data_IF_765573640912
#
_entry.id   IF_765573640912
#
_cell.length_a   1.000
_cell.length_b   1.000
_cell.length_c   1.000
_cell.angle_alpha   90.00
_cell.angle_beta   90.00
_cell.angle_gamma   90.00
#
_symmetry.space_group_name_H-M   'P 1'
#
loop_
_entity.id
_entity.type
_entity.pdbx_description
1 polymer ?
#
# COMPACT_ATOMS: atom_id res chain seq x y z
N UNK A 1 -16.69 3.08 21.24
CA UNK A 1 -16.33 4.37 21.03
C UNK A 1 -15.98 4.56 19.44
N UNK A 2 -16.29 5.54 18.90
CA UNK A 2 -16.54 5.62 17.26
C UNK A 2 -15.26 6.47 17.57
N UNK A 3 -14.53 5.37 16.47
CA UNK A 3 -13.02 5.84 16.12
C UNK A 3 -12.60 6.14 14.01
N UNK A 4 -11.96 6.36 13.79
CA UNK A 4 -11.85 6.80 12.35
C UNK A 4 -11.42 5.41 12.10
N UNK A 5 -12.05 4.62 10.67
CA UNK A 5 -11.52 2.88 10.68
C UNK A 5 -9.78 3.48 9.90
N UNK A 6 -10.02 4.26 9.27
CA UNK A 6 -8.95 4.39 8.19
C UNK A 6 -7.58 4.97 8.91
N UNK A 7 -7.98 6.29 10.15
CA UNK A 7 -6.92 6.07 11.42
C UNK A 7 -6.40 4.84 11.39
N UNK A 8 -7.34 3.77 12.24
CA UNK A 8 -7.19 2.21 12.82
C UNK A 8 -6.32 2.00 11.97
N UNK A 9 -6.64 1.40 10.47
CA UNK A 9 -5.91 1.02 9.74
C UNK A 9 -4.36 1.06 9.63
N UNK A 10 -3.96 2.40 9.74
CA UNK A 10 -2.95 3.31 8.99
C UNK A 10 -1.90 2.98 10.84
N UNK A 11 -2.50 2.80 11.82
CA UNK A 11 -1.69 2.92 12.90
C UNK A 11 -1.67 1.18 13.42
N UNK A 12 -1.93 0.47 12.80
CA UNK A 12 -2.01 -1.20 13.02
C UNK A 12 -0.80 -1.71 12.43
N UNK A 13 -0.56 -1.16 10.88
CA UNK A 13 0.42 -1.18 10.32
C UNK A 13 2.12 -1.48 11.38
N UNK A 14 2.49 -3.05 10.89
CA UNK A 14 3.35 -3.48 12.23
C UNK A 14 5.01 -2.44 11.78
N UNK A 15 4.87 -1.66 10.79
CA UNK A 15 6.02 -0.65 10.82
C UNK A 15 5.63 0.59 11.28
N UNK A 16 4.98 0.85 11.92
CA UNK A 16 3.77 2.28 11.64
C UNK A 16 4.03 2.61 13.21
N UNK A 17 4.86 2.75 13.55
CA UNK A 17 5.45 3.08 15.37
C UNK A 17 6.26 4.43 15.66
N UNK A 18 6.62 5.03 16.33
CA UNK A 18 7.17 6.69 16.74
C UNK A 18 7.10 7.49 15.79
N UNK A 19 5.33 7.51 15.47
CA UNK A 19 5.07 8.60 14.91
C UNK A 19 4.20 9.87 14.97
N UNK A 20 4.17 10.92 14.20
CA UNK A 20 3.59 12.21 14.17
C UNK A 20 1.89 12.04 14.16
N UNK A 21 1.18 13.10 14.17
CA UNK A 21 0.04 13.48 13.56
C UNK A 21 0.47 13.56 11.94
N UNK A 22 1.19 14.59 11.37
CA UNK A 22 1.93 14.75 10.44
C UNK A 22 1.83 13.35 9.47
N UNK A 23 2.45 12.12 9.92
CA UNK A 23 2.51 11.34 9.40
C UNK A 23 1.32 10.46 8.95
N UNK A 24 0.38 10.42 10.07
CA UNK A 24 -0.82 9.62 10.06
C UNK A 24 -1.81 10.56 8.59
N UNK A 25 -1.49 11.80 8.94
CA UNK A 25 -2.16 12.56 8.18
C UNK A 25 -1.93 12.46 6.45
N UNK A 26 -0.72 12.26 6.42
CA UNK A 26 -0.02 12.16 4.92
C UNK A 26 -0.57 10.68 4.41
N UNK A 27 -0.66 9.81 5.45
CA UNK A 27 -0.87 8.32 5.03
C UNK A 27 -2.80 8.45 4.70
N UNK A 28 -3.56 9.45 5.64
CA UNK A 28 -5.03 9.62 5.10
C UNK A 28 -5.37 9.90 4.06
N UNK A 29 -4.83 10.89 3.59
CA UNK A 29 -5.09 11.81 2.69
C UNK A 29 -4.52 10.72 1.20
N UNK A 30 -3.54 10.50 1.16
CA UNK A 30 -2.88 9.27 -0.02
C UNK A 30 -3.85 8.21 -0.32
N UNK A 31 -4.32 7.92 0.87
CA UNK A 31 -5.66 6.57 1.43
C UNK A 31 -6.81 6.92 0.94
N UNK A 32 -7.32 8.01 1.02
CA UNK A 32 -8.65 8.23 1.05
C UNK A 32 -8.87 9.44 -0.66
N UNK A 33 -7.82 9.05 -1.07
CA UNK A 33 -7.91 10.54 -2.48
C UNK A 33 -8.84 11.33 -3.21
N UNK A 34 -9.58 11.82 -2.24
CA UNK A 34 -10.20 13.13 -2.01
C UNK A 34 -9.46 14.31 -1.69
N UNK A 35 -10.04 15.15 -3.25
CA UNK A 35 -9.61 16.40 -3.25
C UNK A 35 -10.00 17.50 -2.18
N UNK A 36 -11.12 16.82 -1.65
CA UNK A 36 -12.23 18.02 -1.29
C UNK A 36 -11.71 18.48 0.15
N UNK A 37 -11.04 17.22 0.65
CA UNK A 37 -10.43 17.30 2.18
C UNK A 37 -9.06 18.56 2.55
N UNK A 38 -9.80 19.29 3.29
CA UNK A 38 -9.25 20.14 3.94
C UNK A 38 -7.68 20.31 5.19
N UNK A 39 -6.48 19.88 4.31
CA UNK A 39 -5.33 18.99 5.28
C UNK A 39 -5.44 19.20 6.68
N UNK A 40 -5.66 20.55 7.18
CA UNK A 40 -6.30 21.33 8.42
C UNK A 40 -6.76 20.54 9.17
N UNK A 41 -7.86 20.66 8.45
CA UNK A 41 -9.09 20.04 9.49
C UNK A 41 -8.66 18.53 9.88
N UNK A 42 -8.51 17.58 8.75
CA UNK A 42 -8.04 16.60 8.63
C UNK A 42 -7.05 15.48 10.00
N UNK A 43 -6.20 17.30 9.83
CA UNK A 43 -5.13 16.81 10.71
C UNK A 43 -5.81 17.32 12.53
N UNK A 44 -6.65 17.88 12.68
CA UNK A 44 -7.27 18.00 14.00
C UNK A 44 -8.29 17.18 14.28
N UNK A 45 -8.61 16.24 13.06
CA UNK A 45 -9.79 14.56 13.42
C UNK A 45 -8.44 14.13 13.88
N UNK A 46 -7.58 13.65 13.06
CA UNK A 46 -6.44 12.56 13.34
C UNK A 46 -6.03 13.00 14.89
N UNK A 47 -5.42 13.76 15.13
CA UNK A 47 -4.77 14.00 16.01
C UNK A 47 -6.42 14.10 17.77
N UNK A 48 -7.39 14.15 17.73
CA UNK A 48 -8.35 13.69 18.67
C UNK A 48 -8.52 12.55 18.65
N UNK A 49 -8.18 11.74 17.28
CA UNK A 49 -8.39 10.42 17.28
C UNK A 49 -7.45 9.56 17.67
N UNK A 50 -5.80 10.09 17.90
CA UNK A 50 -4.72 9.73 18.78
C UNK A 50 -4.58 9.65 20.00
N UNK A 51 -5.34 11.08 20.39
CA UNK A 51 -5.59 11.49 22.17
C UNK A 51 -6.58 9.80 22.60
N UNK A 52 -7.49 9.96 22.04
CA UNK A 52 -8.20 8.76 22.63
C UNK A 52 -7.59 7.48 22.71
N UNK A 53 -6.51 7.40 21.80
CA UNK A 53 -5.92 6.10 22.11
C UNK A 53 -5.05 6.09 22.94
N UNK A 54 -4.38 7.78 23.51
CA UNK A 54 -3.56 7.99 24.50
C UNK A 54 -4.46 7.62 25.76
N UNK A 55 -5.53 8.12 25.98
CA UNK A 55 -6.55 8.17 27.23
C UNK A 55 -6.46 6.55 27.38
N UNK A 56 -6.77 5.77 26.89
CA UNK A 56 -6.79 4.31 27.16
C UNK A 56 -5.77 3.53 27.01
N UNK A 57 -4.37 4.47 27.29
CA UNK A 57 -2.85 4.01 27.72
C UNK A 57 -2.16 3.14 26.25
N UNK A 58 -3.02 3.10 24.89
CA UNK A 58 -2.63 2.19 23.83
C UNK A 58 -1.56 2.80 23.27
N UNK A 59 -1.30 4.13 23.30
CA UNK A 59 -0.58 5.06 22.97
C UNK A 59 0.03 5.56 23.77
N UNK A 60 1.77 6.22 23.55
CA UNK A 60 2.27 7.21 24.77
C UNK A 60 2.39 8.98 23.61
N UNK A 61 1.95 9.29 24.26
CA UNK A 61 2.50 10.79 23.77
C UNK A 61 3.86 11.20 24.32
N UNK A 62 4.53 11.53 23.29
CA UNK A 62 6.17 12.27 24.12
C UNK A 62 5.84 13.51 23.26
N UNK A 63 6.52 14.68 24.20
CA UNK A 63 6.13 15.89 23.72
C UNK A 63 7.83 16.33 23.93
N UNK A 64 8.43 17.02 22.73
CA UNK A 64 9.67 17.62 22.80
C UNK A 64 9.10 19.57 23.41
N UNK A 65 9.89 20.34 23.74
CA UNK A 65 9.65 21.78 23.55
C UNK A 65 9.94 22.65 22.27
N UNK A 66 10.42 21.31 20.88
CA UNK A 66 10.32 22.51 19.64
C UNK A 66 8.90 21.74 19.43
N UNK A 67 7.86 22.93 19.17
CA UNK A 67 6.96 23.28 18.50
C UNK A 67 6.68 22.22 17.05
N UNK A 68 5.87 21.21 17.36
CA UNK A 68 5.34 20.42 16.06
C UNK A 68 6.13 18.46 16.18
N UNK A 69 6.96 18.62 16.95
CA UNK A 69 7.52 17.23 17.53
C UNK A 69 7.31 16.48 18.61
N UNK A 70 5.62 16.64 18.63
CA UNK A 70 4.79 15.37 19.70
C UNK A 70 4.65 14.19 18.93
N UNK A 71 5.15 13.34 19.28
CA UNK A 71 5.14 11.96 18.63
C UNK A 71 4.52 10.72 19.45
N UNK A 72 4.22 10.38 18.77
CA UNK A 72 2.65 8.90 19.37
C UNK A 72 3.62 7.47 19.15
N UNK A 73 3.78 6.59 20.43
CA UNK A 73 4.58 5.31 20.50
C UNK A 73 3.17 4.65 20.46
N UNK A 74 3.22 3.29 20.43
CA UNK A 74 2.79 2.05 20.60
C UNK A 74 3.19 1.49 22.20
N UNK A 75 2.31 1.39 22.55
CA UNK A 75 2.41 0.88 24.06
C UNK A 75 2.91 -1.03 24.12
N UNK A 76 3.03 -1.73 25.38
CA UNK A 76 2.99 -3.14 25.19
C UNK A 76 1.11 -3.18 25.88
N UNK A 77 0.43 -2.66 26.01
CA UNK A 77 -0.92 -2.80 25.70
C UNK A 77 -1.80 -2.22 24.64
N UNK A 78 -0.86 -2.28 23.58
CA UNK A 78 -1.43 -1.97 22.39
C UNK A 78 -2.31 -3.04 21.37
N UNK A 79 -3.50 -3.44 22.01
CA UNK A 79 -4.03 -4.66 20.87
C UNK A 79 -3.97 -4.00 19.59
N UNK A 80 -3.75 -5.19 18.82
CA UNK A 80 -3.98 -5.24 17.35
C UNK A 80 -5.93 -5.52 17.05
N UNK A 81 -5.49 -7.14 17.71
CA UNK A 81 -7.14 -7.14 17.10
C UNK A 81 -7.80 -6.13 17.29
N UNK A 82 -8.03 -5.16 18.73
CA UNK A 82 -9.62 -4.20 18.78
C UNK A 82 -9.23 -3.20 17.95
N UNK A 83 -7.87 -3.25 17.28
CA UNK A 83 -7.85 -1.89 16.24
C UNK A 83 -8.51 -2.22 15.22
N UNK A 84 -8.17 -3.46 14.69
CA UNK A 84 -8.34 -4.11 13.40
C UNK A 84 -10.07 -4.40 13.56
N UNK A 85 -10.18 -4.42 14.59
CA UNK A 85 -11.82 -4.42 14.70
C UNK A 85 -12.90 -3.38 14.45
N UNK A 86 -12.20 -2.20 14.94
CA UNK A 86 -12.30 -0.42 14.87
C UNK A 86 -12.27 -0.25 13.19
N UNK A 87 -11.14 -0.81 12.59
CA UNK A 87 -10.89 -0.95 11.28
C UNK A 87 -11.76 -1.19 10.20
N UNK A 88 -12.36 -2.57 10.77
CA UNK A 88 -13.06 -3.16 10.01
C UNK A 88 -14.87 -2.21 10.46
N UNK A 89 -14.90 -1.42 10.80
CA UNK A 89 -16.19 -0.62 11.18
C UNK A 89 -15.56 0.40 9.76
N UNK A 90 -15.23 0.31 8.79
CA UNK A 90 -16.30 0.82 7.14
C UNK A 90 -16.56 -0.23 7.04
N UNK A 91 -17.86 0.18 6.61
CA UNK A 91 -18.63 -0.21 5.64
C UNK A 91 -17.87 0.50 4.57
N UNK A 92 -16.95 -0.70 3.96
CA UNK A 92 -16.28 -0.22 2.62
C UNK A 92 -17.39 0.21 2.10
N UNK A 93 -17.57 1.85 1.57
CA UNK A 93 -18.28 2.24 1.17
C UNK A 93 -18.21 1.99 -0.66
N UNK A 94 -19.10 0.98 -0.36
CA UNK A 94 -19.24 0.09 -1.58
C UNK A 94 -20.48 1.51 -2.58
N UNK A 95 -20.09 2.19 -2.76
CA UNK A 95 -20.57 2.95 -3.85
C UNK A 95 -20.26 2.03 -5.13
N UNK A 96 -20.75 1.62 -5.08
CA UNK A 96 -21.49 0.61 -6.45
C UNK A 96 -20.36 0.71 -7.23
N UNK A 97 -19.46 -0.62 -7.39
CA UNK A 97 -19.26 -2.02 -8.51
C UNK A 97 -18.58 -1.74 -9.16
N UNK A 98 -18.21 -0.29 -9.79
CA UNK A 98 -17.09 0.02 -10.53
C UNK A 98 -15.79 0.18 -10.30
N UNK A 99 -15.60 1.19 -9.07
CA UNK A 99 -14.79 1.94 -8.69
C UNK A 99 -13.34 1.11 -7.72
N UNK A 100 -14.16 0.30 -7.06
CA UNK A 100 -13.40 -0.75 -6.08
C UNK A 100 -12.91 -1.99 -7.40
N UNK A 101 -13.42 -2.39 -8.72
CA UNK A 101 -13.21 -3.02 -9.59
C UNK A 101 -11.80 -2.65 -10.29
N UNK A 102 -11.87 -1.18 -10.85
CA UNK A 102 -11.10 -0.22 -11.56
C UNK A 102 -9.66 -0.33 -10.63
N UNK A 103 -10.05 0.25 -9.09
CA UNK A 103 -8.97 0.29 -8.27
C UNK A 103 -8.19 -1.29 -7.96
N UNK A 104 -9.33 -2.23 -8.02
CA UNK A 104 -8.18 -3.88 -7.82
C UNK A 104 -7.36 -4.16 -8.99
N UNK A 105 -7.76 -3.36 -10.43
CA UNK A 105 -6.97 -3.86 -11.38
C UNK A 105 -6.13 -3.16 -12.02
N UNK A 106 -6.01 -2.25 -11.32
CA UNK A 106 -5.14 -0.77 -11.50
C UNK A 106 -3.94 -1.65 -10.16
N UNK A 107 -4.15 -2.12 -9.07
CA UNK A 107 -3.65 -2.33 -8.15
C UNK A 107 -2.84 -3.98 -8.95
N UNK A 108 -3.83 -4.53 -9.45
CA UNK A 108 -3.16 -5.72 -9.85
C UNK A 108 -2.00 -5.62 -10.86
N UNK A 109 -2.45 -4.32 -11.99
CA UNK A 109 -1.47 -4.21 -12.89
C UNK A 109 -0.35 -3.65 -13.14
N UNK A 110 0.22 -2.74 -11.81
CA UNK A 110 0.78 -2.23 -11.10
C UNK A 110 1.60 -3.63 -10.35
N UNK A 111 1.46 -3.92 -9.93
CA UNK A 111 2.11 -5.67 -9.48
C UNK A 111 3.12 -6.39 -10.03
N UNK A 112 2.12 -6.41 -11.22
CA UNK A 112 2.79 -7.21 -12.52
C UNK A 112 3.65 -6.08 -13.02
N UNK A 113 3.31 -5.12 -13.65
CA UNK A 113 4.82 -4.19 -13.70
C UNK A 113 5.85 -4.46 -13.08
N UNK A 114 5.95 -4.63 -11.79
CA UNK A 114 6.64 -4.55 -10.94
C UNK A 114 7.18 -6.04 -11.08
N UNK A 115 6.43 -7.19 -11.08
CA UNK A 115 6.94 -8.42 -11.12
C UNK A 115 7.39 -8.60 -12.86
N UNK A 116 7.85 -8.48 -13.74
CA UNK A 116 8.08 -8.32 -15.04
C UNK A 116 9.42 -7.33 -14.76
N UNK A 117 9.62 -6.29 -14.37
CA UNK A 117 10.82 -5.48 -14.34
C UNK A 117 12.34 -6.40 -13.49
N UNK A 118 11.60 -7.09 -12.14
CA UNK A 118 12.22 -8.04 -11.56
C UNK A 118 12.75 -9.49 -12.70
N UNK A 119 11.65 -9.87 -13.00
CA UNK A 119 11.99 -10.78 -13.89
C UNK A 119 13.07 -10.25 -15.12
N UNK A 120 13.05 -9.15 -15.60
CA UNK A 120 13.45 -8.64 -16.87
C UNK A 120 15.10 -8.65 -16.26
N UNK A 121 15.47 -7.95 -14.87
CA UNK A 121 16.39 -8.29 -14.12
C UNK A 121 17.18 -9.60 -14.26
N UNK A 122 16.56 -10.24 -13.72
CA UNK A 122 17.03 -11.29 -13.32
C UNK A 122 17.33 -12.23 -14.84
N UNK A 123 16.74 -12.01 -16.12
CA UNK A 123 16.96 -12.68 -17.28
C UNK A 123 18.11 -11.79 -17.76
N UNK A 124 18.58 -10.64 -17.33
CA UNK A 124 19.74 -9.76 -17.95
C UNK A 124 21.10 -10.55 -16.95
N UNK A 125 21.08 -10.54 -15.55
CA UNK A 125 21.55 -11.04 -14.92
C UNK A 125 22.12 -12.42 -15.51
N UNK A 126 21.27 -13.28 -15.71
CA UNK A 126 21.70 -14.74 -16.48
C UNK A 126 22.60 -14.78 -17.72
N UNK A 127 22.11 -13.37 -18.73
CA UNK A 127 23.10 -13.22 -19.70
C UNK A 127 24.50 -12.24 -19.18
N UNK A 128 24.88 -11.58 -18.31
CA UNK A 128 25.78 -11.13 -17.94
C UNK A 128 26.70 -12.16 -17.28
N UNK A 129 26.19 -13.38 -16.56
CA UNK A 129 26.97 -14.47 -16.13
C UNK A 129 27.06 -15.17 -17.02
N UNK A 130 26.54 -15.53 -18.14
CA UNK A 130 26.72 -16.28 -19.53
C UNK A 130 27.85 -15.33 -19.97
N UNK A 131 28.37 -13.95 -19.89
CA UNK A 131 29.25 -13.24 -20.85
C UNK A 131 30.77 -13.79 -19.68
N UNK A 132 30.10 -14.01 -18.37
CA UNK A 132 31.68 -13.90 -17.09
C UNK A 132 32.03 -15.74 -17.06
N UNK A 133 31.13 -15.73 -17.22
CA UNK A 133 31.55 -17.69 -16.94
C UNK A 133 30.55 -18.46 -17.98
N UNK A 134 31.22 -18.56 -19.24
CA UNK A 134 30.49 -19.38 -20.26
C UNK A 134 30.65 -21.24 -20.15
N UNK A 135 31.55 -21.24 -19.32
CA UNK A 135 31.51 -22.74 -18.35
C UNK A 135 29.69 -23.15 -18.09
N UNK A 136 29.43 -22.12 -17.39
CA UNK A 136 28.17 -22.77 -16.88
C UNK A 136 27.17 -22.80 -17.51
N UNK A 137 27.12 -22.88 -18.59
CA UNK A 137 26.17 -22.52 -19.73
C UNK A 137 25.02 -23.29 -19.71
N UNK A 138 25.24 -24.73 -19.64
CA UNK A 138 24.66 -25.53 -19.36
C UNK A 138 23.17 -25.41 -18.23
N UNK A 139 23.79 -24.98 -16.65
CA UNK A 139 23.51 -24.40 -15.63
C UNK A 139 22.10 -23.26 -15.85
N UNK A 140 23.18 -21.97 -16.15
CA UNK A 140 22.17 -21.00 -16.62
C UNK A 140 21.46 -20.90 -17.80
N UNK A 141 21.38 -21.62 -18.62
CA UNK A 141 20.56 -21.75 -19.89
C UNK A 141 19.50 -21.81 -19.80
N UNK A 142 19.08 -23.60 -18.78
CA UNK A 142 17.59 -23.50 -18.68
C UNK A 142 16.54 -22.46 -18.02
N UNK A 143 17.63 -21.90 -16.70
CA UNK A 143 17.00 -20.86 -15.78
C UNK A 143 16.68 -19.45 -16.68
N UNK A 144 17.57 -19.25 -17.88
CA UNK A 144 17.57 -18.19 -18.65
C UNK A 144 16.26 -18.27 -19.69
N UNK A 145 15.65 -19.33 -19.73
CA UNK A 145 14.87 -19.98 -20.57
C UNK A 145 13.28 -19.53 -20.30
N UNK A 146 13.67 -20.14 -18.76
CA UNK A 146 12.41 -19.84 -18.02
C UNK A 146 11.87 -18.57 -17.13
N UNK A 147 13.04 -17.54 -17.28
CA UNK A 147 12.77 -16.54 -16.56
C UNK A 147 12.50 -15.59 -18.18
N UNK A 148 12.90 -15.68 -19.00
CA UNK A 148 11.91 -15.52 -20.68
C UNK A 148 10.67 -15.97 -20.62
N UNK A 149 10.60 -16.96 -20.40
CA UNK A 149 9.21 -17.48 -20.17
C UNK A 149 8.18 -16.68 -19.04
N UNK A 150 8.71 -16.48 -18.18
CA UNK A 150 8.04 -15.95 -17.17
C UNK A 150 7.98 -14.37 -17.44
N UNK A 151 8.70 -13.39 -18.35
CA UNK A 151 8.10 -12.36 -19.13
C UNK A 151 7.38 -12.59 -19.99
N UNK A 152 7.07 -13.48 -20.44
CA UNK A 152 6.09 -13.56 -21.65
C UNK A 152 5.11 -14.01 -20.84
N UNK A 153 4.41 -14.75 -20.14
CA UNK A 153 3.40 -14.92 -19.31
C UNK A 153 3.27 -13.77 -18.33
N UNK A 154 3.93 -12.87 -18.10
CA UNK A 154 3.45 -11.95 -17.12
C UNK A 154 3.27 -10.36 -18.17
N UNK A 155 3.37 -10.58 -19.23
CA UNK A 155 3.11 -9.89 -20.20
C UNK A 155 1.38 -10.20 -20.68
N UNK A 156 1.45 -11.14 -20.80
CA UNK A 156 0.04 -11.95 -21.26
C UNK A 156 -0.58 -11.34 -20.38
N UNK A 157 -0.58 -11.30 -19.02
CA UNK A 157 -1.32 -10.96 -17.64
C UNK A 157 -1.84 -9.55 -17.80
N UNK A 158 -0.63 -8.75 -18.15
CA UNK A 158 -0.73 -6.90 -18.13
C UNK A 158 -1.59 -6.67 -19.33
N UNK A 159 -1.94 -7.18 -20.14
CA UNK A 159 -2.40 -7.09 -21.31
C UNK A 159 -3.84 -7.60 -21.11
N UNK A 160 -3.94 -8.79 -20.50
CA UNK A 160 -5.28 -9.10 -20.05
C UNK A 160 -6.28 -7.76 -19.53
N UNK A 161 -4.95 -7.28 -18.37
CA UNK A 161 -6.16 -5.97 -17.50
C UNK A 161 -5.93 -5.29 -17.73
N UNK A 162 -5.03 -4.24 -19.00
CA UNK A 162 -5.23 -2.96 -19.63
C UNK A 162 -6.69 -3.48 -20.66
N UNK A 163 -6.88 -4.30 -21.27
CA UNK A 163 -7.61 -4.59 -22.13
C UNK A 163 -9.57 -4.35 -21.17
N UNK A 164 -8.80 -5.02 -20.42
CA UNK A 164 -10.22 -4.66 -19.05
C UNK A 164 -10.50 -3.16 -19.04
N UNK A 165 -9.29 -2.70 -18.34
CA UNK A 165 -9.38 -1.23 -18.18
C UNK A 165 -9.68 -0.50 -19.23
N UNK A 166 -9.61 -0.48 -20.46
CA UNK A 166 -9.62 -0.05 -21.64
C UNK A 166 -11.54 -0.31 -22.02
N UNK A 167 -12.07 -1.70 -21.62
CA UNK A 167 -13.01 -1.75 -21.72
C UNK A 167 -14.38 -0.83 -20.91
N UNK A 168 -13.89 -0.24 -19.36
CA UNK A 168 -14.46 0.32 -18.55
C UNK A 168 -14.39 2.02 -18.84
N UNK A 169 -13.24 2.36 -19.56
CA UNK A 169 -13.37 3.73 -19.56
C UNK A 169 -14.36 3.97 -20.72
N UNK A 170 -14.68 3.10 -22.09
CA UNK A 170 -15.14 3.20 -22.95
C UNK A 170 -16.71 3.37 -22.82
N UNK A 171 -16.89 2.38 -21.36
CA UNK A 171 -18.52 2.50 -21.11
C UNK A 171 -18.79 3.66 -20.15
N UNK A 172 -18.16 4.34 -20.08
CA UNK A 172 -18.70 5.72 -19.14
C UNK A 172 -18.48 7.05 -20.13
N UNK A 173 -18.13 7.04 -20.93
CA UNK A 173 -18.14 8.02 -22.07
C UNK A 173 -19.50 7.86 -22.86
N UNK A 174 -20.92 7.18 -22.63
CA UNK A 174 -21.65 6.97 -23.05
C UNK A 174 -22.83 7.45 -21.91
#
# INVERSE_FOLDING_TARGET
MKFDPLVAQIIVAPNFDNFTTSDVRSAYLALKSDSSLVPTAVRRSIYAELVKLVKKGWLKKVVSNKKGFTRFNKTESFNVETITHLASAIPIATTEKADDKYALLLSKLNHYKAELLLNMGESEAYKELYLESPELVDELQPQYNKARDNNTRILGKIRAIEGLLKQNEALEKI
#
